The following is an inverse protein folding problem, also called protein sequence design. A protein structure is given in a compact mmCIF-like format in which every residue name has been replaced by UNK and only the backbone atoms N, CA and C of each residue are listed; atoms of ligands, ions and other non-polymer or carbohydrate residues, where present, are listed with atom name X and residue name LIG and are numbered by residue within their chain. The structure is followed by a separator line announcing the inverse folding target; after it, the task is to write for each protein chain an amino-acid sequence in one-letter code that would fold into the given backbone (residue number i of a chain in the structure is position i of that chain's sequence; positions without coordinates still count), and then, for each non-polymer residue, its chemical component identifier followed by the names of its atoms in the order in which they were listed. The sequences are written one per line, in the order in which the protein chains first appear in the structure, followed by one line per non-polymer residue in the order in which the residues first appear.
data_IF_412188665528
#
_entry.id   IF_412188665528
#
_cell.length_a   1.000
_cell.length_b   1.000
_cell.length_c   1.000
_cell.angle_alpha   90.00
_cell.angle_beta   90.00
_cell.angle_gamma   90.00
#
_symmetry.space_group_name_H-M   'P 1'
#
loop_
_entity.id
_entity.type
_entity.pdbx_description
1 polymer ?
#
# COMPACT_ATOMS: atom_id res chain seq x y z
N UNK A 1 9.46 6.28 4.77
CA UNK A 1 9.60 7.42 3.94
C UNK A 1 9.37 7.28 3.01
N UNK A 2 7.89 7.89 2.22
CA UNK A 2 7.23 7.10 0.68
C UNK A 2 7.97 8.02 -0.27
N UNK A 3 8.38 7.00 -0.80
CA UNK A 3 8.58 7.44 -2.35
C UNK A 3 7.73 6.79 -3.41
N UNK A 4 8.12 7.02 -4.83
CA UNK A 4 7.14 6.70 -5.87
C UNK A 4 5.88 6.91 -6.25
N UNK A 5 5.26 7.98 -5.00
CA UNK A 5 3.85 8.63 -4.98
C UNK A 5 4.00 10.03 -4.98
N UNK A 6 2.94 10.43 -5.90
CA UNK A 6 2.46 11.90 -6.14
C UNK A 6 2.10 12.48 -4.67
N UNK A 7 2.07 13.80 -4.40
CA UNK A 7 0.99 14.84 -3.84
C UNK A 7 -0.10 14.70 -4.27
N UNK A 8 -0.44 14.41 -5.49
CA UNK A 8 -1.73 14.28 -6.06
C UNK A 8 -2.85 13.07 -5.06
N UNK A 9 -1.81 11.81 -5.57
CA UNK A 9 -2.03 10.47 -5.28
C UNK A 9 -2.79 10.45 -3.52
N UNK A 10 -1.54 11.19 -2.48
CA UNK A 10 -1.79 11.74 -1.16
C UNK A 10 -3.22 12.28 -0.86
N UNK A 11 -3.29 13.56 -1.71
CA UNK A 11 -4.52 14.00 -1.00
C UNK A 11 -5.93 13.35 -1.84
N UNK A 12 -5.73 12.47 -2.87
CA UNK A 12 -6.90 12.03 -3.18
C UNK A 12 -7.11 10.59 -2.38
N UNK A 13 -6.11 9.73 -1.54
CA UNK A 13 -5.99 8.69 -1.01
C UNK A 13 -6.86 9.27 0.40
N UNK A 14 -6.48 10.68 0.90
CA UNK A 14 -6.72 11.03 2.48
C UNK A 14 -8.59 11.36 2.15
N UNK A 15 -8.56 12.14 1.18
CA UNK A 15 -10.00 12.69 0.82
C UNK A 15 -10.40 11.47 0.48
N UNK A 16 -10.78 10.45 -0.01
CA UNK A 16 -11.33 9.04 -0.27
C UNK A 16 -11.45 8.47 1.19
N UNK A 17 -10.42 7.98 1.92
CA UNK A 17 -10.52 7.62 3.51
C UNK A 17 -11.33 8.65 4.51
N UNK A 18 -10.95 9.83 4.28
CA UNK A 18 -12.19 11.11 4.65
C UNK A 18 -13.50 11.12 4.70
N UNK A 19 -13.71 9.96 3.29
CA UNK A 19 -15.47 9.90 2.71
C UNK A 19 -16.27 9.01 3.52
N UNK A 20 -15.17 8.29 4.44
CA UNK A 20 -15.50 6.64 5.10
C UNK A 20 -15.70 5.48 3.86
N UNK A 21 -14.95 5.51 3.04
CA UNK A 21 -14.15 4.57 1.78
C UNK A 21 -12.95 4.25 2.58
N UNK A 22 -12.62 2.75 2.26
CA UNK A 22 -11.30 2.25 2.32
C UNK A 22 -10.62 2.79 1.42
N UNK A 23 -9.71 3.58 1.17
CA UNK A 23 -8.97 4.06 0.27
C UNK A 23 -7.43 3.24 0.67
N UNK A 24 -6.42 3.28 -0.82
CA UNK A 24 -5.30 2.52 -1.04
C UNK A 24 -4.27 3.26 -1.60
N UNK A 25 -3.34 3.35 -0.72
CA UNK A 25 -2.06 4.43 -1.52
C UNK A 25 -0.92 2.94 -1.55
N UNK A 26 -0.48 2.84 -2.48
CA UNK A 26 0.72 2.08 -2.89
C UNK A 26 1.87 3.00 -3.27
N UNK A 27 3.24 2.51 -2.20
CA UNK A 27 4.54 3.60 -2.55
C UNK A 27 5.39 2.47 -2.68
N UNK A 28 6.69 3.13 -2.83
CA UNK A 28 7.98 1.92 -2.47
C UNK A 28 8.04 2.06 -1.04
N UNK A 29 8.85 1.32 -1.05
CA UNK A 29 8.94 0.69 1.14
C UNK A 29 10.01 0.03 0.94
N UNK A 30 11.31 0.30 1.45
CA UNK A 30 12.84 -0.64 1.67
C UNK A 30 12.82 -0.57 3.39
N UNK A 31 13.06 -2.01 3.96
CA UNK A 31 13.41 -1.96 5.36
C UNK A 31 14.22 -3.42 4.74
N UNK A 32 15.25 -3.17 5.64
CA UNK A 32 16.80 -4.52 5.42
C UNK A 32 15.81 -6.12 6.29
N UNK A 33 14.72 -5.76 6.57
CA UNK A 33 14.28 -7.42 7.55
C UNK A 33 13.37 -7.94 6.39
N UNK A 34 12.69 -7.22 5.43
CA UNK A 34 12.04 -7.89 4.27
C UNK A 34 12.53 -6.97 3.07
N UNK A 35 13.97 -7.73 2.50
CA UNK A 35 14.44 -7.33 1.15
C UNK A 35 13.53 -7.73 -0.01
N UNK A 36 12.53 -8.80 0.50
CA UNK A 36 11.53 -9.17 -1.03
C UNK A 36 10.71 -8.10 -0.97
N UNK A 37 10.05 -7.39 -0.03
CA UNK A 37 9.15 -6.20 -0.05
C UNK A 37 9.53 -4.88 -0.64
N UNK A 38 9.60 -4.34 -1.57
CA UNK A 38 9.81 -3.25 -2.03
C UNK A 38 8.35 -2.42 -2.27
N UNK A 39 7.86 -2.73 -1.79
CA UNK A 39 6.30 -1.86 -1.85
C UNK A 39 5.69 -2.32 -0.48
N UNK A 40 4.64 -0.93 -0.19
CA UNK A 40 3.97 -0.77 1.01
C UNK A 40 2.65 0.07 0.41
N UNK A 41 1.19 -0.76 0.48
CA UNK A 41 0.20 -0.55 0.05
C UNK A 41 -0.50 -0.16 1.55
N UNK A 42 -1.10 1.46 1.71
CA UNK A 42 -1.71 1.91 3.04
C UNK A 42 -3.70 1.69 2.57
N UNK A 43 -4.51 0.94 3.17
CA UNK A 43 -5.16 0.40 3.51
C UNK A 43 -5.57 1.26 4.44
N UNK A 44 -6.66 2.16 4.39
CA UNK A 44 -7.27 3.90 4.93
C UNK A 44 -8.63 3.93 5.03
N UNK A 45 -9.17 4.18 6.05
CA UNK A 45 -10.40 5.05 6.12
C UNK A 45 -10.80 5.71 7.94
N UNK A 46 -11.29 6.83 7.87
CA UNK A 46 -11.22 7.65 9.40
C UNK A 46 -12.79 6.76 9.92
N UNK A 47 -13.25 5.82 9.24
CA UNK A 47 -14.11 5.17 9.98
C UNK A 47 -13.98 3.92 10.33
N UNK A 48 -13.36 3.95 11.57
CA UNK A 48 -12.69 2.49 12.39
C UNK A 48 -13.46 1.64 12.40
N UNK A 49 -14.33 1.47 12.70
CA UNK A 49 -15.28 0.60 12.25
C UNK A 49 -15.36 -0.11 11.68
N UNK A 50 -15.59 0.88 10.24
CA UNK A 50 -15.90 -0.06 8.68
C UNK A 50 -14.38 -0.36 8.37
N UNK A 51 -12.68 0.19 8.65
CA UNK A 51 -11.84 -0.43 8.87
C UNK A 51 -11.62 -1.77 9.42
N UNK A 52 -11.91 -2.19 10.24
CA UNK A 52 -12.05 -3.20 11.10
C UNK A 52 -13.01 -4.14 10.72
N UNK A 53 -14.26 -3.87 10.06
CA UNK A 53 -14.83 -4.86 9.49
C UNK A 53 -14.24 -5.24 7.90
N UNK A 54 -13.40 -4.24 7.55
CA UNK A 54 -12.88 -3.93 6.09
C UNK A 54 -12.11 -5.37 6.24
N UNK A 55 -11.24 -5.32 7.25
CA UNK A 55 -9.93 -6.10 7.68
C UNK A 55 -10.40 -7.18 7.63
N UNK A 56 -11.17 -7.39 8.78
CA UNK A 56 -11.00 -9.14 8.83
C UNK A 56 -11.83 -9.97 7.77
N UNK A 57 -12.47 -9.42 6.67
CA UNK A 57 -12.22 -10.19 5.36
C UNK A 57 -11.34 -10.61 4.79
N UNK A 58 -10.24 -9.72 4.92
CA UNK A 58 -8.90 -9.57 4.20
C UNK A 58 -7.91 -10.72 5.17
N UNK A 59 -8.41 -11.18 6.67
CA UNK A 59 -7.97 -11.79 7.77
C UNK A 59 -6.55 -10.53 8.72
N UNK A 60 -7.37 -9.92 8.33
CA UNK A 60 -6.52 -8.40 9.66
C UNK A 60 -6.93 -8.42 10.57
N UNK A 61 -6.15 -7.84 11.38
CA UNK A 61 -6.34 -8.06 13.28
C UNK A 61 -6.63 -6.60 13.38
N UNK A 62 -7.81 -6.07 14.08
CA UNK A 62 -7.90 -4.50 14.27
C UNK A 62 -6.38 -4.04 15.33
N UNK A 63 -5.54 -4.44 15.60
CA UNK A 63 -4.61 -4.45 16.62
C UNK A 63 -3.33 -3.94 15.35
N UNK A 64 -3.16 -4.18 13.97
CA UNK A 64 -2.41 -3.89 12.88
C UNK A 64 -2.76 -2.74 12.64
N UNK A 65 -4.32 -2.17 13.24
CA UNK A 65 -4.02 -0.21 12.54
C UNK A 65 -3.27 0.29 12.99
N UNK A 66 -2.94 1.03 12.78
CA UNK A 66 -1.49 1.95 12.62
C UNK A 66 -2.49 3.00 12.67
N UNK A 67 -2.42 4.12 14.17
CA UNK A 67 -3.32 5.13 14.03
C UNK A 67 -1.83 6.31 13.72
N UNK A 68 -1.56 6.32 12.86
CA UNK A 68 -0.95 7.73 12.10
C UNK A 68 -1.96 8.83 12.10
N UNK A 69 -1.55 9.90 13.10
CA UNK A 69 -2.48 11.00 13.09
C UNK A 69 -3.56 10.75 13.00
N UNK A 70 -4.33 11.15 12.02
CA UNK A 70 -6.00 11.68 11.81
C UNK A 70 -6.25 10.34 10.80
N UNK A 71 -5.67 9.45 10.27
CA UNK A 71 -6.04 8.34 9.28
C UNK A 71 -5.56 7.15 9.53
N UNK A 72 -6.08 6.28 10.20
CA UNK A 72 -6.28 5.64 10.80
C UNK A 72 -6.18 4.09 9.25
N UNK A 73 -5.14 3.28 9.58
CA UNK A 73 -4.89 2.37 8.17
C UNK A 73 -4.25 1.19 8.58
N UNK A 74 -4.32 0.49 8.00
CA UNK A 74 -3.49 -1.14 7.81
C UNK A 74 -2.35 -0.92 6.81
N UNK A 75 -0.96 -1.31 7.10
CA UNK A 75 0.06 -1.48 6.26
C UNK A 75 0.08 -2.62 5.28
N UNK A 76 -0.08 -3.43 4.14
CA UNK A 76 -0.19 -4.26 3.24
C UNK A 76 1.09 -4.50 2.50
N UNK A 77 1.51 -5.48 2.81
CA UNK A 77 3.07 -6.01 2.52
C UNK A 77 2.99 -7.49 1.88
N UNK A 78 3.99 -7.79 0.84
CA UNK A 78 3.82 -9.06 0.20
C UNK A 78 3.01 -9.39 -0.36
N UNK A 79 2.53 -10.80 -0.16
CA UNK A 79 1.63 -11.57 -0.95
C UNK A 79 0.49 -10.69 -0.44
N UNK A 80 -0.07 -10.47 1.13
CA UNK A 80 -0.90 -9.68 1.63
C UNK A 80 -1.38 -9.12 0.56
N UNK A 81 -0.72 -7.83 0.38
CA UNK A 81 -0.71 -6.75 -0.35
C UNK A 81 -1.31 -6.94 -1.61
N UNK A 82 -1.07 -7.88 -2.71
CA UNK A 82 -1.19 -8.53 -3.82
C UNK A 82 -2.65 -8.60 -3.27
N UNK A 83 -2.65 -10.13 -2.93
CA UNK A 83 -4.55 -10.57 -2.64
C UNK A 83 -5.47 -9.46 -2.48
N UNK A 84 -4.95 -8.97 -1.61
CA UNK A 84 -6.18 -7.41 -1.36
C UNK A 84 -6.40 -6.57 -2.12
N UNK A 85 -5.24 -5.73 -2.87
CA UNK A 85 -5.69 -5.45 -4.20
C UNK A 85 -5.91 -5.61 -5.38
N UNK A 86 -5.49 -7.32 -5.35
CA UNK A 86 -6.49 -7.56 -6.77
C UNK A 86 -7.92 -7.79 -6.46
N UNK A 87 -8.35 -7.77 -5.15
CA UNK A 87 -9.54 -8.42 -5.01
C UNK A 87 -10.74 -6.87 -4.81
N UNK A 88 -10.00 -6.07 -4.80
CA UNK A 88 -10.68 -4.62 -4.89
C UNK A 88 -10.31 -3.75 -6.05
N UNK A 89 -9.51 -4.19 -7.25
CA UNK A 89 -9.33 -3.85 -8.51
C UNK A 89 -8.55 -2.80 -8.29
N UNK A 90 -7.34 -2.61 -7.50
CA UNK A 90 -6.63 -1.70 -7.12
C UNK A 90 -5.17 -2.20 -7.18
N UNK A 91 -5.11 -3.11 -7.90
CA UNK A 91 -3.52 -3.86 -8.44
C UNK A 91 -2.69 -3.17 -9.22
N UNK A 92 -3.04 -1.62 -9.97
CA UNK A 92 -2.49 -1.12 -11.11
C UNK A 92 -1.00 -0.59 -10.34
N UNK A 93 -1.39 0.05 -9.87
CA UNK A 93 -0.11 0.65 -9.02
C UNK A 93 0.96 -0.18 -8.35
N UNK A 94 0.67 -0.72 -8.11
CA UNK A 94 1.61 -1.95 -6.85
C UNK A 94 2.69 -2.70 -8.54
N UNK A 95 1.67 -3.27 -9.62
CA UNK A 95 2.49 -3.60 -10.82
C UNK A 95 3.41 -2.45 -11.19
N UNK A 96 3.25 -1.32 -11.16
CA UNK A 96 4.32 -0.23 -12.13
C UNK A 96 4.72 -0.49 -11.57
N UNK A 97 4.49 0.43 -9.84
CA UNK A 97 6.46 0.19 -9.06
C UNK A 97 7.06 -1.29 -9.13
N UNK A 98 6.39 -2.57 -9.18
CA UNK A 98 6.99 -3.74 -9.62
C UNK A 98 7.90 -3.95 -10.84
N UNK A 99 7.58 -3.43 -11.42
CA UNK A 99 7.50 -3.60 -12.90
C UNK A 99 9.15 -2.25 -13.09
N UNK A 100 8.95 -1.02 -12.30
CA UNK A 100 10.10 0.24 -12.44
C UNK A 100 11.20 -0.51 -11.80
N UNK A 101 10.95 -0.91 -10.56
CA UNK A 101 12.09 -1.25 -9.86
C UNK A 101 12.69 -2.72 -10.75
N UNK A 102 12.07 -3.74 -11.12
CA UNK A 102 12.80 -4.60 -12.00
C UNK A 102 13.74 -3.76 -13.23
N UNK A 103 12.97 -2.76 -13.66
CA UNK A 103 14.09 -1.75 -14.96
C UNK A 103 14.99 -1.65 -14.49
N UNK A 104 15.07 -0.69 -13.30
CA UNK A 104 16.40 0.00 -12.41
C UNK A 104 17.34 -1.05 -12.39
N UNK A 105 17.00 -2.35 -11.98
CA UNK A 105 17.79 -3.43 -11.49
C UNK A 105 18.48 -4.37 -12.95
N UNK A 106 17.92 -3.89 -14.27
CA UNK A 106 18.86 -4.86 -15.39
C UNK A 106 19.47 -3.48 -16.22
N UNK A 107 19.92 -2.28 -15.81
CA UNK A 107 20.77 -1.20 -16.24
C UNK A 107 21.95 -1.44 -15.39
N UNK A 108 22.07 -2.47 -14.38
CA UNK A 108 23.60 -2.52 -13.97
C UNK A 108 23.89 -3.79 -14.47
N UNK A 109 23.33 -4.30 -15.06
CA UNK A 109 23.82 -5.87 -15.96
C UNK A 109 25.03 -5.27 -16.68
N UNK A 110 26.44 -5.72 -16.53
CA UNK A 110 27.27 -5.74 -17.63
C UNK A 110 26.67 -6.18 -18.85
N UNK A 111 26.70 -5.39 -20.33
CA UNK A 111 26.77 -5.75 -21.51
C UNK A 111 27.93 -6.70 -21.68
N UNK A 112 27.89 -7.90 -21.52
CA UNK A 112 28.99 -9.37 -22.18
C UNK A 112 29.02 -9.28 -23.78
#
# INVERSE_FOLDING_TARGET
MAFGVTRKEIYRWRREAESGTVAFLTHFWLDDRFPECITVTKAACTSRDKLIHWGKEYGLRPEWIHEDGNIPHFDLLGEKEEAVLLAEGCAEKLYELRERSRRSNRKDEPHA
#
